data_IF_594090900927
#
_entry.id   IF_594090900927
#
_cell.length_a   1.000
_cell.length_b   1.000
_cell.length_c   1.000
_cell.angle_alpha   90.00
_cell.angle_beta   90.00
_cell.angle_gamma   90.00
#
_symmetry.space_group_name_H-M   'P 1'
#
loop_
_entity.id
_entity.type
_entity.pdbx_description
1 polymer ?
#
# COMPACT_ATOMS: atom_id res chain seq x y z
N UNK A 1 6.56 13.04 12.15
CA UNK A 1 6.72 11.29 12.00
C UNK A 1 5.73 10.85 11.82
N UNK A 2 5.12 10.38 10.56
CA UNK A 2 3.64 9.57 11.10
C UNK A 2 3.92 8.31 11.81
N UNK A 3 2.84 7.69 12.08
CA UNK A 3 2.60 6.85 13.24
C UNK A 3 1.61 6.38 13.02
N UNK A 4 0.89 4.79 12.95
CA UNK A 4 0.17 4.25 12.45
C UNK A 4 -0.02 3.16 13.76
N UNK A 5 -1.78 2.68 14.02
CA UNK A 5 -1.77 1.79 14.83
C UNK A 5 -3.21 1.50 14.70
N UNK A 6 -3.29 0.15 15.31
CA UNK A 6 -4.13 -0.41 14.87
C UNK A 6 -4.89 -0.88 16.61
N UNK A 7 -6.24 -0.89 16.84
CA UNK A 7 -6.96 -0.78 18.56
C UNK A 7 -8.08 -1.97 18.27
N UNK A 8 -8.26 -2.70 18.83
CA UNK A 8 -9.07 -3.86 18.97
C UNK A 8 -10.16 -3.59 20.58
N UNK A 9 -11.18 -3.08 20.25
CA UNK A 9 -12.26 -2.95 21.48
C UNK A 9 -13.58 -2.94 21.49
N UNK A 10 -14.25 -4.40 21.22
CA UNK A 10 -15.20 -5.14 20.50
C UNK A 10 -14.98 -4.89 19.18
N UNK A 11 -14.67 -3.96 18.36
CA UNK A 11 -14.60 -3.53 17.40
C UNK A 11 -12.92 -3.53 16.70
N UNK A 12 -12.94 -3.81 15.54
CA UNK A 12 -11.56 -3.63 15.10
C UNK A 12 -11.00 -2.10 14.70
N UNK A 13 -9.92 -1.42 14.76
CA UNK A 13 -9.25 -0.07 14.14
C UNK A 13 -8.87 0.07 13.70
N UNK A 14 -8.19 0.77 12.90
CA UNK A 14 -7.31 0.87 11.79
C UNK A 14 -6.91 2.61 11.68
N UNK A 15 -5.66 2.81 12.17
CA UNK A 15 -5.68 4.64 11.61
C UNK A 15 -4.14 4.84 11.67
N UNK A 16 -4.07 6.36 11.12
CA UNK A 16 -2.23 6.69 11.22
C UNK A 16 -2.91 8.39 11.44
N UNK A 17 -1.60 9.18 12.09
CA UNK A 17 -1.70 10.52 11.66
C UNK A 17 -0.22 10.83 10.34
N UNK A 18 -0.97 11.61 9.14
CA UNK A 18 0.16 12.25 8.16
C UNK A 18 0.53 13.12 9.19
N UNK A 19 2.16 13.11 9.16
CA UNK A 19 3.20 14.35 9.45
C UNK A 19 3.59 14.40 8.35
N UNK A 20 3.57 15.87 7.62
CA UNK A 20 3.97 16.13 6.46
C UNK A 20 3.98 17.85 6.69
N UNK A 21 4.96 18.40 5.97
CA UNK A 21 5.16 20.37 6.12
C UNK A 21 3.92 20.52 5.43
N UNK A 22 3.73 20.15 4.17
CA UNK A 22 2.90 20.70 3.38
C UNK A 22 1.72 19.70 2.62
N UNK A 23 0.46 20.31 2.30
CA UNK A 23 -0.56 19.32 1.98
C UNK A 23 -0.63 19.23 0.51
N UNK A 24 -0.64 17.58 -0.11
CA UNK A 24 -0.96 17.85 -1.22
C UNK A 24 -2.53 17.75 -2.10
N UNK A 25 -2.94 18.18 -1.17
CA UNK A 25 -4.75 18.42 -1.46
C UNK A 25 -5.38 16.75 -1.67
N UNK A 26 -5.40 16.17 -0.27
CA UNK A 26 -5.91 14.85 -0.02
C UNK A 26 -7.23 14.62 0.45
N UNK A 27 -7.54 13.45 -0.26
CA UNK A 27 -9.25 13.49 -0.22
C UNK A 27 -9.29 12.13 0.38
N UNK A 28 -10.33 12.09 1.21
CA UNK A 28 -11.42 10.93 1.29
C UNK A 28 -12.20 10.29 -0.06
N UNK A 29 -11.08 8.90 -0.39
CA UNK A 29 -11.18 8.61 -1.99
C UNK A 29 -12.11 6.68 -1.86
N UNK A 30 -13.25 6.88 -2.79
CA UNK A 30 -13.81 5.46 -2.74
C UNK A 30 -12.94 5.11 -4.25
N UNK A 31 -12.14 4.05 -3.88
CA UNK A 31 -11.83 3.02 -5.26
C UNK A 31 -12.98 2.10 -5.29
N UNK A 32 -14.42 2.06 -6.21
CA UNK A 32 -15.38 0.95 -6.64
C UNK A 32 -14.58 -0.34 -6.75
N UNK A 33 -15.32 -1.08 -6.80
CA UNK A 33 -14.84 -2.75 -7.42
C UNK A 33 -14.78 -2.56 -9.08
N UNK A 34 -13.42 -3.22 -9.44
CA UNK A 34 -13.31 -3.26 -10.95
C UNK A 34 -13.48 -1.68 -11.59
N UNK A 35 -12.44 -0.53 -10.79
CA UNK A 35 -12.25 0.27 -11.65
C UNK A 35 -10.40 -0.23 -11.81
N UNK A 36 -10.18 0.33 -12.89
CA UNK A 36 -8.60 -0.67 -13.42
C UNK A 36 -7.60 -0.26 -13.04
N UNK A 37 -6.62 -1.10 -12.26
CA UNK A 37 -5.62 -0.45 -11.54
C UNK A 37 -4.30 -1.24 -12.77
N UNK A 38 -3.59 -0.12 -12.77
CA UNK A 38 -2.75 -0.80 -14.00
C UNK A 38 -1.17 -1.25 -13.48
N UNK A 39 -1.18 -2.65 -13.82
CA UNK A 39 0.25 -2.68 -13.61
C UNK A 39 1.32 -3.23 -14.38
N UNK A 40 2.52 -3.88 -14.34
CA UNK A 40 3.38 -4.20 -15.23
C UNK A 40 2.62 -5.51 -16.50
N UNK A 41 2.01 -6.38 -15.45
CA UNK A 41 1.77 -7.73 -16.07
C UNK A 41 -0.16 -7.49 -16.41
N UNK A 42 -0.53 -6.24 -16.88
CA UNK A 42 -1.71 -5.66 -17.30
C UNK A 42 -2.52 -5.09 -16.00
N UNK A 43 -3.38 -5.35 -16.39
CA UNK A 43 -4.89 -4.39 -15.26
C UNK A 43 -4.99 -5.57 -14.18
N UNK A 44 -5.76 -4.37 -12.95
CA UNK A 44 -6.30 -5.75 -12.26
C UNK A 44 -7.54 -5.04 -12.32
N UNK A 45 -8.68 -5.16 -12.88
CA UNK A 45 -10.30 -4.79 -13.28
C UNK A 45 -11.15 -5.67 -12.51
N UNK A 46 -11.12 -6.59 -11.67
CA UNK A 46 -11.54 -7.49 -10.86
C UNK A 46 -11.26 -6.98 -9.33
N UNK A 47 -11.09 -6.58 -8.44
CA UNK A 47 -10.57 -6.47 -7.23
C UNK A 47 -11.81 -6.01 -6.02
N UNK A 48 -11.25 -6.33 -4.93
CA UNK A 48 -12.15 -5.33 -3.86
C UNK A 48 -12.40 -4.21 -3.77
N UNK A 49 -13.71 -3.18 -3.80
CA UNK A 49 -13.72 -1.98 -2.97
C UNK A 49 -12.94 -1.58 -1.83
N UNK A 50 -12.16 -0.37 -1.96
CA UNK A 50 -11.54 0.11 -1.00
C UNK A 50 -11.89 1.89 -0.76
N UNK A 51 -11.63 2.21 0.41
CA UNK A 51 -11.93 3.72 1.55
C UNK A 51 -10.36 4.19 1.68
N UNK A 52 -10.46 5.49 1.59
CA UNK A 52 -8.88 5.81 2.19
C UNK A 52 -8.34 7.24 2.06
N UNK A 53 -7.59 7.68 2.07
CA UNK A 53 -6.85 8.96 2.41
C UNK A 53 -6.12 9.09 1.04
N UNK A 54 -6.10 9.58 0.06
CA UNK A 54 -5.82 10.03 -1.15
C UNK A 54 -5.56 11.12 -2.07
N UNK A 55 -4.17 11.29 -2.42
CA UNK A 55 -4.19 12.08 -3.69
C UNK A 55 -4.58 12.15 -4.63
N UNK A 56 -5.49 12.52 -5.53
CA UNK A 56 -5.60 12.13 -7.09
C UNK A 56 -5.05 12.95 -7.98
N UNK A 57 -4.01 11.61 -8.94
CA UNK A 57 -3.48 12.67 -9.97
C UNK A 57 -4.14 11.39 -11.07
N UNK A 58 -4.37 12.53 -12.01
CA UNK A 58 -4.72 11.59 -13.57
C UNK A 58 -5.65 10.90 -13.29
N UNK A 59 -6.49 11.36 -12.47
CA UNK A 59 -7.96 9.82 -12.50
C UNK A 59 -7.25 9.17 -11.15
N UNK A 60 -6.21 9.17 -11.05
CA UNK A 60 -5.11 7.96 -9.99
C UNK A 60 -5.73 7.99 -8.93
N UNK A 61 -6.33 7.43 -7.75
CA UNK A 61 -5.88 7.62 -6.10
C UNK A 61 -4.80 6.79 -5.94
N UNK A 62 -3.65 7.81 -5.82
CA UNK A 62 -2.67 7.65 -4.64
C UNK A 62 -2.45 7.51 -3.17
N UNK A 63 -3.11 6.74 -3.10
CA UNK A 63 -2.94 5.96 -1.43
C UNK A 63 -2.21 6.34 -0.42
N UNK A 64 -2.69 7.16 0.65
CA UNK A 64 -1.52 7.25 1.76
C UNK A 64 -2.00 5.73 2.49
N UNK A 65 -2.95 5.76 2.84
CA UNK A 65 -3.99 4.94 3.83
C UNK A 65 -4.88 4.56 2.96
N UNK A 66 -5.18 3.00 3.48
CA UNK A 66 -6.86 2.51 2.83
C UNK A 66 -6.98 1.30 3.71
N UNK A 67 -8.57 0.87 3.60
CA UNK A 67 -9.32 -0.48 4.07
C UNK A 67 -9.55 -0.47 2.79
N UNK A 68 -10.40 -1.82 2.53
CA UNK A 68 -11.14 -2.51 1.65
C UNK A 68 -12.55 -2.99 2.28
N UNK A 69 -13.05 -3.55 2.05
CA UNK A 69 -14.34 -3.96 1.97
C UNK A 69 -14.41 -5.59 3.18
N UNK A 70 -13.06 -6.12 3.11
CA UNK A 70 -12.88 -6.96 3.56
C UNK A 70 -12.22 -6.96 4.98
N UNK A 71 -12.20 -5.88 5.19
CA UNK A 71 -11.45 -5.02 6.83
C UNK A 71 -10.36 -5.43 6.68
N UNK A 72 -9.54 -5.98 5.30
CA UNK A 72 -8.16 -5.21 5.66
C UNK A 72 -7.44 -3.59 5.68
N UNK A 73 -6.38 -3.41 6.51
CA UNK A 73 -5.98 -1.92 6.30
C UNK A 73 -4.57 -1.79 5.78
N UNK A 74 -4.46 -0.84 5.20
CA UNK A 74 -2.84 -0.68 5.14
C UNK A 74 -2.67 0.72 5.05
N UNK A 75 -1.61 1.29 5.89
CA UNK A 75 -0.58 2.77 6.11
C UNK A 75 0.77 2.53 5.05
N UNK A 76 1.09 3.24 3.93
CA UNK A 76 2.69 4.15 3.77
C UNK A 76 3.09 4.91 4.67
N UNK A 77 4.22 4.90 5.62
CA UNK A 77 4.46 5.86 6.92
C UNK A 77 6.18 6.14 5.91
N UNK A 78 6.61 6.99 6.05
CA UNK A 78 7.58 7.89 5.64
C UNK A 78 9.02 7.10 6.58
N UNK A 79 9.61 6.48 5.52
CA UNK A 79 10.93 5.51 5.91
C UNK A 79 12.14 5.81 4.74
N UNK A 80 12.57 7.65 4.97
CA UNK A 80 13.35 8.14 3.85
C UNK A 80 15.09 7.10 4.88
N UNK A 81 15.74 7.33 3.88
CA UNK A 81 17.05 6.81 4.09
C UNK A 81 17.32 4.73 3.38
N UNK A 82 15.98 4.59 4.31
CA UNK A 82 15.92 3.11 4.39
C UNK A 82 15.13 1.94 3.04
N UNK A 83 14.48 3.24 2.79
CA UNK A 83 13.95 2.21 1.28
C UNK A 83 14.73 1.96 0.23
N UNK A 84 14.25 0.90 -0.14
CA UNK A 84 15.28 0.55 -1.89
C UNK A 84 14.23 -0.38 -1.91
N UNK A 85 14.21 -0.06 -3.85
CA UNK A 85 13.22 -0.42 -4.72
C UNK A 85 14.05 -0.84 -5.50
N UNK A 86 14.08 -1.92 -6.20
CA UNK A 86 14.71 -2.16 -7.33
C UNK A 86 13.80 -2.16 -8.80
N UNK A 87 14.91 -1.81 -9.83
CA UNK A 87 14.14 -1.62 -11.07
C UNK A 87 13.78 -3.11 -11.72
N UNK A 88 12.57 -3.44 -12.39
CA UNK A 88 11.80 -4.11 -12.69
C UNK A 88 12.83 -4.89 -13.73
N UNK A 89 12.46 -6.45 -12.85
CA UNK A 89 13.37 -7.64 -13.69
C UNK A 89 12.43 -8.79 -14.40
N UNK A 90 13.01 -8.80 -15.53
CA UNK A 90 12.39 -9.56 -16.51
C UNK A 90 11.96 -10.85 -15.65
N UNK A 91 11.00 -11.56 -15.34
CA UNK A 91 10.55 -13.16 -14.89
C UNK A 91 10.41 -12.84 -13.59
N UNK A 92 10.56 -11.65 -13.04
CA UNK A 92 10.12 -11.34 -11.45
C UNK A 92 8.84 -10.95 -11.43
N UNK A 93 7.94 -10.99 -10.62
CA UNK A 93 6.71 -10.36 -10.23
C UNK A 93 7.18 -9.24 -9.15
N UNK A 94 6.33 -8.10 -10.26
CA UNK A 94 7.32 -6.78 -9.22
C UNK A 94 5.73 -6.08 -8.83
N UNK A 95 5.50 -5.30 -8.18
CA UNK A 95 4.51 -4.42 -7.76
C UNK A 95 5.14 -2.50 -7.92
N UNK A 96 4.61 -1.71 -8.67
CA UNK A 96 5.00 -0.25 -8.06
C UNK A 96 4.82 0.23 -7.19
N UNK A 97 5.76 0.99 -6.41
CA UNK A 97 5.66 1.43 -4.54
C UNK A 97 4.22 2.25 -4.99
N UNK A 98 3.79 2.77 -5.84
CA UNK A 98 2.27 3.95 -5.51
C UNK A 98 1.15 2.72 -5.66
N UNK A 99 1.36 1.29 -6.20
CA UNK A 99 0.12 0.45 -6.83
C UNK A 99 0.21 -0.34 -5.23
N UNK A 100 1.16 -0.39 -4.72
CA UNK A 100 1.26 -1.50 -3.72
C UNK A 100 0.55 -1.54 -2.48
N UNK A 101 -0.23 -0.20 -2.27
CA UNK A 101 -1.70 -0.56 -1.06
C UNK A 101 -2.79 -0.79 -2.01
N UNK A 102 -3.49 -0.29 -3.35
CA UNK A 102 -4.76 -0.59 -3.96
C UNK A 102 -4.50 -2.00 -4.44
N UNK A 103 -3.39 -2.66 -4.79
CA UNK A 103 -2.93 -4.11 -5.32
C UNK A 103 -3.31 -5.01 -3.71
N UNK A 104 -2.85 -5.07 -3.09
CA UNK A 104 -2.84 -5.04 -1.67
C UNK A 104 -4.03 -5.71 -1.40
N UNK A 105 -4.93 -4.55 -1.38
CA UNK A 105 -6.37 -4.36 -1.02
C UNK A 105 -7.26 -4.97 -2.24
N UNK A 106 -6.95 -4.95 -2.99
CA UNK A 106 -7.46 -5.05 -4.21
C UNK A 106 -7.94 -6.57 -4.23
N UNK A 107 -6.70 -7.70 -4.12
CA UNK A 107 -6.27 -8.98 -4.04
C UNK A 107 -6.62 -9.93 -2.37
N UNK A 108 -6.32 -9.11 -1.55
CA UNK A 108 -6.25 -9.62 -0.54
C UNK A 108 -7.91 -9.33 0.63
N UNK A 109 -7.75 -10.31 1.01
CA UNK A 109 -9.15 -9.73 2.35
C UNK A 109 -8.17 -10.36 3.96
N UNK A 110 -7.39 -11.06 3.81
CA UNK A 110 -6.94 -10.44 5.27
C UNK A 110 -5.03 -10.64 5.25
N UNK A 111 -4.58 -10.22 6.64
CA UNK A 111 -3.09 -10.45 7.01
C UNK A 111 -2.39 -11.54 5.82
N UNK A 112 -2.75 -12.54 6.89
CA UNK A 112 -2.52 -13.60 5.90
C UNK A 112 -2.42 -13.69 4.34
N UNK A 113 -3.52 -13.48 3.96
CA UNK A 113 -3.33 -13.63 2.41
C UNK A 113 -2.20 -12.52 1.96
N UNK A 114 -2.21 -11.26 2.42
CA UNK A 114 -1.03 -10.08 2.25
C UNK A 114 0.14 -10.91 2.78
N UNK A 115 0.53 -11.67 3.68
CA UNK A 115 1.83 -11.99 3.30
C UNK A 115 2.18 -12.79 2.58
N UNK A 116 1.39 -13.83 2.07
CA UNK A 116 1.41 -14.60 1.27
C UNK A 116 1.63 -14.36 -0.41
N UNK A 117 1.07 -12.99 -0.38
CA UNK A 117 0.97 -12.31 -1.62
C UNK A 117 2.61 -11.89 -2.00
N UNK A 118 2.62 -11.14 -0.52
CA UNK A 118 4.02 -10.35 -0.63
C UNK A 118 5.36 -11.17 -0.53
N UNK A 119 5.28 -12.44 -0.37
CA UNK A 119 6.41 -13.42 -0.30
C UNK A 119 6.90 -13.93 -1.90
N UNK A 120 5.71 -13.45 -2.75
CA UNK A 120 6.01 -13.71 -4.23
C UNK A 120 6.47 -12.71 -5.46
N UNK A 121 6.72 -11.53 -5.18
CA UNK A 121 6.93 -10.12 -5.37
C UNK A 121 7.70 -9.33 -4.93
N UNK A 122 8.40 -8.25 -5.09
CA UNK A 122 9.19 -7.58 -4.80
C UNK A 122 8.05 -5.80 -5.11
N UNK A 123 8.86 -5.15 -4.47
CA UNK A 123 8.29 -3.87 -4.58
C UNK A 123 9.10 -2.55 -5.42
N UNK A 124 9.15 -2.37 -6.57
CA UNK A 124 9.74 -1.59 -7.90
C UNK A 124 10.14 -0.39 -7.79
N UNK A 125 10.74 0.24 -8.16
CA UNK A 125 10.91 1.37 -8.84
C UNK A 125 10.43 2.36 -9.85
N UNK A 126 9.53 2.13 -9.98
CA UNK A 126 8.49 2.50 -11.49
C UNK A 126 7.63 3.50 -10.53
N UNK A 127 8.27 4.95 -11.08
CA UNK A 127 7.63 5.80 -10.44
C UNK A 127 6.02 6.25 -11.33
N UNK A 128 5.17 7.02 -10.43
CA UNK A 128 3.76 7.20 -10.78
C UNK A 128 4.08 7.99 -12.10
N UNK A 129 4.76 8.57 -12.23
CA UNK A 129 4.93 10.17 -13.23
C UNK A 129 6.43 10.68 -12.72
N UNK A 130 6.94 11.56 -14.59
CA UNK A 130 8.42 11.81 -14.31
C UNK A 130 8.70 12.61 -13.33
N UNK A 131 7.51 13.71 -12.90
CA UNK A 131 7.95 14.62 -11.45
C UNK A 131 7.18 13.90 -10.49
N UNK A 132 6.96 12.54 -10.54
CA UNK A 132 6.37 12.35 -8.71
C UNK A 132 7.68 10.90 -8.62
N UNK A 133 8.27 11.08 -8.13
CA UNK A 133 9.38 9.85 -7.75
C UNK A 133 8.74 8.96 -6.77
N UNK A 134 9.31 7.58 -6.80
CA UNK A 134 8.79 6.99 -5.51
C UNK A 134 9.09 7.40 -4.33
N UNK A 135 7.75 7.45 -3.41
CA UNK A 135 7.84 8.14 -2.09
C UNK A 135 8.61 6.67 -1.35
N UNK A 136 9.82 7.29 -0.58
CA UNK A 136 10.47 6.12 0.56
C UNK A 136 9.39 5.88 1.93
N UNK A 137 9.06 4.78 1.53
CA UNK A 137 7.69 3.90 2.72
C UNK A 137 8.20 2.77 3.18
N UNK A 138 7.65 2.34 4.26
CA UNK A 138 7.55 1.38 4.82
C UNK A 138 5.50 1.29 5.24
N UNK A 139 5.23 -0.24 5.06
CA UNK A 139 3.82 -0.66 5.55
C UNK A 139 3.78 -0.99 6.70
N UNK A 140 2.46 -0.59 7.30
CA UNK A 140 1.68 -1.21 8.21
C UNK A 140 0.68 -1.91 7.66
N UNK A 141 0.13 -2.99 7.80
CA UNK A 141 -0.76 -4.23 6.79
C UNK A 141 -1.53 -4.45 8.43
N UNK A 142 -2.61 -4.72 8.44
CA UNK A 142 -3.37 -5.03 9.51
C UNK A 142 -5.39 -5.49 9.13
N UNK A 143 -5.38 -6.33 9.74
CA UNK A 143 -7.02 -6.55 10.25
C UNK A 143 -7.23 -7.33 11.27
N UNK A 144 -8.81 -7.96 11.58
CA UNK A 144 -8.19 -8.06 12.96
C UNK A 144 -8.15 -8.83 13.58
N UNK A 145 -7.35 -9.85 12.78
CA UNK A 145 -6.26 -11.47 13.22
C UNK A 145 -4.85 -10.79 13.62
N UNK A 146 -4.58 -9.09 13.27
CA UNK A 146 -3.13 -8.81 13.64
C UNK A 146 -2.59 -8.06 12.95
N UNK A 147 -1.32 -7.63 13.00
CA UNK A 147 -0.91 -6.70 11.73
C UNK A 147 0.63 -7.25 11.95
N UNK A 148 1.00 -7.27 10.55
CA UNK A 148 2.78 -7.01 9.94
C UNK A 148 2.86 -5.70 9.73
N UNK A 149 4.13 -5.89 9.54
CA UNK A 149 5.18 -4.76 9.18
C UNK A 149 6.17 -5.19 7.98
N UNK A 150 5.94 -4.24 6.97
CA UNK A 150 6.29 -4.24 5.19
C UNK A 150 7.50 -3.63 5.10
N UNK A 151 8.81 -3.77 4.90
CA UNK A 151 10.08 -3.31 4.77
C UNK A 151 10.58 -3.48 3.95
N UNK A 152 11.06 -2.41 2.77
CA UNK A 152 11.61 -2.65 1.26
C UNK A 152 13.18 -1.66 1.71
N UNK A 153 13.77 -2.87 1.68
CA UNK A 153 15.36 -2.18 1.90
C UNK A 153 16.46 -2.50 1.11
N UNK A 154 17.74 -2.38 1.18
CA UNK A 154 18.52 -2.68 0.10
C UNK A 154 18.91 -3.97 0.09
N UNK A 155 18.59 -5.16 0.99
CA UNK A 155 18.48 -6.65 0.86
C UNK A 155 17.42 -7.50 0.72
N UNK A 156 16.29 -6.70 0.74
CA UNK A 156 14.79 -7.14 0.31
C UNK A 156 13.91 -6.28 0.63
N UNK A 157 12.40 -7.46 0.37
CA UNK A 157 11.01 -7.11 0.91
C UNK A 157 11.02 -8.13 2.30
N UNK A 158 11.68 -7.43 3.49
CA UNK A 158 11.02 -8.03 4.75
C UNK A 158 9.74 -7.75 5.59
N UNK A 159 8.77 -8.74 5.58
CA UNK A 159 7.61 -8.72 6.37
C UNK A 159 7.54 -9.36 7.45
N UNK A 160 7.44 -8.92 8.82
CA UNK A 160 7.50 -9.12 10.09
C UNK A 160 6.37 -9.36 10.58
N UNK A 161 6.08 -9.79 11.68
CA UNK A 161 4.86 -10.22 12.63
C UNK A 161 4.93 -9.15 13.85
N UNK A 162 4.16 -8.44 14.00
CA UNK A 162 4.35 -7.62 15.65
C UNK A 162 3.04 -8.20 16.71
#
# INVERSE_FOLDING_TARGET
MCTAATYCSGDFYFGRNLDYEFSYGEHVTIMPRNYPIRLHGGALDRHYAMIGMAHIQNDYPLYYDAVNEKGLCIAGLNFVGNAVYPPVTQGVASVPQYALIPWLLGTCATVAEARNALARVVVDNTPFAPELPCAQLHWLVADRSGCIVVEATADGLHVMTT
#
